data_IF_866166107366
#
_entry.id   IF_866166107366
#
_cell.length_a   1.000
_cell.length_b   1.000
_cell.length_c   1.000
_cell.angle_alpha   90.00
_cell.angle_beta   90.00
_cell.angle_gamma   90.00
#
_symmetry.space_group_name_H-M   'P 1'
#
loop_
_entity.id
_entity.type
_entity.pdbx_description
1 polymer ?
#
# COMPACT_ATOMS: atom_id res chain seq x y z
N UNK A 1 20.59 -28.57 11.64
CA UNK A 1 21.08 -27.64 12.05
C UNK A 1 20.19 -26.85 10.85
N UNK A 2 19.32 -25.73 11.13
CA UNK A 2 18.97 -25.05 10.43
C UNK A 2 19.21 -23.18 10.22
N UNK A 3 20.24 -22.82 9.83
CA UNK A 3 20.44 -22.02 9.72
C UNK A 3 19.60 -20.92 9.10
N UNK A 4 19.75 -20.07 10.21
CA UNK A 4 18.80 -18.73 9.93
C UNK A 4 19.32 -17.64 9.49
N UNK A 5 19.23 -17.05 8.09
CA UNK A 5 19.77 -16.29 7.22
C UNK A 5 19.25 -15.00 8.06
N UNK A 6 20.55 -14.17 8.51
CA UNK A 6 20.42 -12.89 8.88
C UNK A 6 19.93 -11.95 7.69
N UNK A 7 18.52 -11.63 7.50
CA UNK A 7 18.24 -10.68 6.58
C UNK A 7 18.15 -9.45 7.08
N UNK A 8 19.43 -9.08 5.71
CA UNK A 8 20.11 -7.13 5.97
C UNK A 8 18.08 -6.25 5.74
N UNK A 9 17.79 -5.93 6.56
CA UNK A 9 16.93 -4.55 5.86
C UNK A 9 16.94 -4.23 4.86
N UNK A 10 16.12 -5.00 3.81
CA UNK A 10 15.98 -4.99 2.26
C UNK A 10 14.70 -3.79 2.20
N UNK A 11 14.54 -3.26 0.98
CA UNK A 11 13.14 -2.42 0.58
C UNK A 11 12.01 -3.55 -0.14
N UNK A 12 11.13 -3.94 0.14
CA UNK A 12 10.10 -5.07 -0.51
C UNK A 12 9.54 -4.28 -1.58
N UNK A 13 9.63 -4.27 -2.44
CA UNK A 13 8.49 -3.84 -3.78
C UNK A 13 7.52 -4.88 -4.26
N UNK A 14 6.06 -4.61 -3.98
CA UNK A 14 5.30 -4.97 -4.31
C UNK A 14 4.94 -4.59 -5.89
N UNK A 15 5.13 -5.12 -6.95
CA UNK A 15 4.46 -4.69 -8.19
C UNK A 15 2.91 -5.09 -8.33
N UNK A 16 2.22 -6.00 -7.61
CA UNK A 16 1.03 -6.32 -7.72
C UNK A 16 1.24 -8.22 -7.12
N UNK A 17 -0.15 -8.90 -7.20
CA UNK A 17 -1.25 -8.73 -8.23
C UNK A 17 -2.00 -7.84 -7.28
N UNK A 18 -3.61 -7.17 -6.76
CA UNK A 18 -4.36 -6.79 -6.35
C UNK A 18 -5.02 -7.19 -4.92
N UNK A 19 -5.32 -8.89 -4.98
CA UNK A 19 -5.28 -9.67 -4.01
C UNK A 19 -4.34 -9.91 -3.25
N UNK A 20 -3.17 -9.59 -3.53
CA UNK A 20 -1.89 -10.06 -2.53
C UNK A 20 -1.61 -8.52 -2.00
N UNK A 21 -1.65 -7.84 -2.56
CA UNK A 21 -1.59 -6.32 -2.13
C UNK A 21 -2.73 -5.83 -0.77
N UNK A 22 -4.38 -6.23 -1.32
CA UNK A 22 -5.13 -6.11 -0.88
C UNK A 22 -5.14 -7.00 0.75
N UNK A 23 -4.61 -8.45 0.81
CA UNK A 23 -4.06 -8.71 1.76
C UNK A 23 -3.10 -8.21 2.94
N UNK A 24 -1.78 -7.59 2.33
CA UNK A 24 -0.68 -6.94 3.04
C UNK A 24 -1.29 -5.61 3.34
N UNK A 25 -2.43 -4.95 2.95
CA UNK A 25 -2.95 -3.87 3.28
C UNK A 25 -4.30 -3.89 4.43
N UNK A 26 -4.90 -5.16 4.63
CA UNK A 26 -5.60 -5.79 5.57
C UNK A 26 -4.54 -5.81 7.09
N UNK A 27 -3.52 -6.10 6.65
CA UNK A 27 -3.03 -6.56 7.96
C UNK A 27 -1.49 -5.25 8.09
N UNK A 28 -2.07 -3.76 7.48
CA UNK A 28 -0.72 -2.87 7.46
C UNK A 28 0.28 -3.02 7.23
N UNK A 29 1.01 -4.11 6.65
CA UNK A 29 2.28 -4.12 6.15
C UNK A 29 2.55 -3.41 4.97
N UNK A 30 2.15 -2.09 4.55
CA UNK A 30 2.22 -1.88 3.21
C UNK A 30 2.75 -0.29 3.97
N UNK A 31 3.72 0.54 4.04
CA UNK A 31 4.33 1.62 4.23
C UNK A 31 4.35 2.62 3.07
N UNK A 32 4.83 2.25 2.03
CA UNK A 32 4.37 3.29 1.05
C UNK A 32 3.72 2.92 -0.14
N UNK A 33 3.19 3.59 -0.92
CA UNK A 33 2.24 3.36 -1.89
C UNK A 33 2.86 4.36 -3.29
N UNK A 34 3.31 4.01 -4.22
CA UNK A 34 3.41 4.70 -5.16
C UNK A 34 2.72 3.96 -6.71
N UNK A 35 1.95 5.42 -6.96
CA UNK A 35 0.62 5.43 -7.83
C UNK A 35 1.34 5.74 -9.05
N UNK A 36 1.15 4.88 -10.28
CA UNK A 36 1.03 5.43 -11.67
C UNK A 36 -0.11 5.63 -11.80
N UNK A 37 -0.70 7.34 -11.98
CA UNK A 37 -2.29 8.18 -12.67
C UNK A 37 -1.90 8.17 -14.01
N UNK A 38 -2.73 8.11 -14.60
CA UNK A 38 -3.16 8.10 -15.99
C UNK A 38 -4.35 8.69 -16.64
N UNK A 39 -4.80 9.94 -17.20
CA UNK A 39 -5.81 10.56 -18.13
C UNK A 39 -6.17 9.95 -18.78
N UNK A 40 -7.13 8.82 -18.50
CA UNK A 40 -8.23 7.60 -18.48
C UNK A 40 -8.95 6.82 -17.44
N UNK A 41 -10.32 7.11 -18.41
CA UNK A 41 -11.26 6.53 -17.67
C UNK A 41 -11.78 4.83 -18.01
N UNK A 42 -12.06 4.22 -17.30
CA UNK A 42 -12.42 2.76 -17.18
C UNK A 42 -13.69 2.54 -16.59
N UNK A 43 -14.52 2.17 -17.41
CA UNK A 43 -16.17 2.08 -16.74
C UNK A 43 -15.95 0.88 -15.89
N UNK A 44 -15.08 -0.31 -15.72
CA UNK A 44 -14.71 -1.36 -15.46
C UNK A 44 -13.58 -1.72 -14.93
N UNK A 45 -12.71 -2.51 -14.19
CA UNK A 45 -11.45 -3.09 -14.29
C UNK A 45 -11.23 -3.42 -12.75
N UNK A 46 -9.50 -4.19 -12.81
CA UNK A 46 -9.43 -4.54 -11.73
C UNK A 46 -8.98 -3.57 -10.29
N UNK A 47 -9.53 -3.87 -9.24
CA UNK A 47 -9.34 -2.91 -7.66
C UNK A 47 -7.20 -3.20 -7.56
N UNK A 48 -7.51 -2.27 -6.70
CA UNK A 48 -5.94 -1.88 -6.31
C UNK A 48 -5.77 -2.92 -5.11
N UNK A 49 -6.72 -3.24 -4.25
CA UNK A 49 -6.56 -3.95 -3.32
C UNK A 49 -7.27 -5.16 -2.79
N UNK A 50 -7.71 -5.73 -4.50
CA UNK A 50 -8.86 -6.41 -4.40
C UNK A 50 -10.15 -6.24 -3.73
N UNK A 51 -10.54 -6.97 -2.55
CA UNK A 51 -12.02 -7.17 -2.15
C UNK A 51 -11.71 -6.06 -0.58
N UNK A 52 -10.74 -5.62 -0.28
CA UNK A 52 -10.10 -4.62 0.99
C UNK A 52 -11.01 -3.52 1.51
N UNK A 53 -11.74 -3.45 2.10
CA UNK A 53 -12.35 -2.12 2.28
C UNK A 53 -12.08 -1.47 3.28
N UNK A 54 -10.82 -1.25 4.12
CA UNK A 54 -10.06 -0.67 5.02
C UNK A 54 -9.68 0.21 4.24
N UNK A 55 -10.10 0.97 5.43
CA UNK A 55 -9.78 2.73 4.94
C UNK A 55 -8.42 3.18 5.81
N UNK A 56 -7.62 3.86 5.28
CA UNK A 56 -6.25 4.80 5.63
C UNK A 56 -5.93 5.98 5.40
N UNK A 57 -5.31 6.91 5.93
CA UNK A 57 -5.28 8.64 5.62
C UNK A 57 -3.76 8.07 5.20
N UNK A 58 -3.59 8.93 4.14
CA UNK A 58 -2.35 8.66 2.93
C UNK A 58 -2.02 10.34 3.16
N UNK A 59 -0.63 10.23 2.93
CA UNK A 59 0.20 11.56 2.94
C UNK A 59 1.74 11.35 2.10
N UNK A 60 1.01 12.41 0.65
CA UNK A 60 2.35 12.82 0.15
C UNK A 60 3.51 13.05 0.52
N UNK A 61 4.02 12.40 -0.13
CA UNK A 61 5.57 12.08 0.09
C UNK A 61 6.30 12.83 -1.12
N UNK A 62 5.95 12.42 -2.27
CA UNK A 62 6.73 13.63 -3.70
C UNK A 62 5.24 13.16 -4.32
N UNK A 63 5.83 14.27 -6.05
CA UNK A 63 4.47 13.85 -7.21
C UNK A 63 5.47 14.67 -8.39
N UNK A 64 5.44 13.81 -9.26
CA UNK A 64 5.98 14.02 -10.43
C UNK A 64 4.96 14.01 -11.68
N UNK A 65 4.81 15.12 -12.29
CA UNK A 65 3.96 15.11 -13.59
C UNK A 65 4.54 15.05 -15.26
N UNK A 66 4.72 13.82 -16.03
CA UNK A 66 5.06 13.96 -17.12
C UNK A 66 4.03 14.58 -18.20
N UNK A 67 5.08 14.77 -19.45
CA UNK A 67 4.28 15.57 -20.54
C UNK A 67 3.51 15.23 -21.36
N UNK A 68 2.71 13.56 -21.13
CA UNK A 68 2.14 13.01 -21.35
C UNK A 68 0.40 12.99 -20.44
N UNK A 69 0.71 14.15 -19.43
CA UNK A 69 -0.37 14.04 -18.34
C UNK A 69 -0.04 13.08 -17.04
N UNK A 70 0.14 11.75 -17.08
CA UNK A 70 0.72 10.94 -16.21
C UNK A 70 1.35 11.18 -15.88
N UNK A 71 0.48 10.97 -14.25
CA UNK A 71 1.82 11.32 -12.52
C UNK A 71 2.40 9.93 -12.00
N UNK A 72 3.62 10.17 -11.42
CA UNK A 72 3.74 9.12 -10.29
C UNK A 72 3.84 10.39 -9.12
N UNK A 73 3.15 8.73 -8.03
CA UNK A 73 2.86 10.01 -6.76
C UNK A 73 3.19 8.71 -6.06
N UNK A 74 3.94 8.98 -4.61
CA UNK A 74 3.75 8.15 -3.61
C UNK A 74 3.67 8.93 -2.20
N UNK A 75 3.20 8.09 -1.49
CA UNK A 75 2.83 7.87 -0.33
C UNK A 75 2.97 7.25 0.58
N UNK A 76 2.97 8.04 1.86
CA UNK A 76 2.90 7.11 3.17
C UNK A 76 1.32 6.75 3.18
N UNK A 77 1.09 5.41 4.16
CA UNK A 77 0.44 4.84 4.98
C UNK A 77 0.19 5.03 6.08
N UNK A 78 -0.75 5.98 6.79
CA UNK A 78 -0.96 6.33 8.25
C UNK A 78 -1.77 5.35 8.48
N UNK A 79 -1.85 4.58 9.17
CA UNK A 79 -2.44 3.56 9.96
C UNK A 79 -2.86 3.74 11.44
N UNK A 80 -3.99 4.01 11.93
CA UNK A 80 -4.50 4.53 13.39
C UNK A 80 -3.86 3.12 14.11
N UNK A 81 -3.18 3.65 15.12
CA UNK A 81 -2.97 2.77 16.32
C UNK A 81 -4.43 2.49 17.16
N UNK A 82 -5.04 1.37 16.88
CA UNK A 82 -5.81 0.60 17.75
C UNK A 82 -5.63 0.63 19.02
N UNK A 83 -5.88 1.55 19.75
CA UNK A 83 -5.74 1.30 21.25
C UNK A 83 -6.54 0.45 21.57
N UNK A 84 -5.56 -1.31 21.79
CA UNK A 84 -6.79 -2.23 22.84
C UNK A 84 -7.77 -1.78 23.43
N UNK A 85 -8.70 -2.13 23.80
CA UNK A 85 -9.64 -2.13 24.63
C UNK A 85 -9.22 -3.14 25.57
N UNK A 86 -8.30 -2.68 26.64
CA UNK A 86 -8.53 -3.67 27.86
C UNK A 86 -9.76 -3.94 28.18
N UNK A 87 -10.69 -5.31 28.06
CA UNK A 87 -11.59 -5.43 28.61
C UNK A 87 -11.21 -6.34 29.55
N UNK A 88 -11.11 -5.72 30.60
CA UNK A 88 -11.11 -5.86 32.46
C UNK A 88 -12.82 -5.84 32.53
N UNK A 89 -13.41 -7.00 32.76
CA UNK A 89 -14.28 -7.31 33.42
C UNK A 89 -14.29 -8.89 33.87
#
# INVERSE_FOLDING_TARGET
MMMRRKLSMRKLVLCGGGAFAGFLFEHELIDELKIKFYPLLFGRGIKLFGNSTKAVDLALLDSKVYKNGAMLLRYQLNYRMQKQREATV
#
